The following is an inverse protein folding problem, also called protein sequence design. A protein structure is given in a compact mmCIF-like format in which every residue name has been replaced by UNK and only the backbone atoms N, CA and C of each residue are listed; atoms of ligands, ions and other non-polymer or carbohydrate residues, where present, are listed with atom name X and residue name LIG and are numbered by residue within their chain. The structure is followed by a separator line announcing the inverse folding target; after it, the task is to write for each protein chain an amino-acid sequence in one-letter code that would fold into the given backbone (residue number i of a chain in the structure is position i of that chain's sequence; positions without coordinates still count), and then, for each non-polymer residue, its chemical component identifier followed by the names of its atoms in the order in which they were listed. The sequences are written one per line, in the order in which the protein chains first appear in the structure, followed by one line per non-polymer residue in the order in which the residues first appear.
data_IF_033028772678
#
_entry.id   IF_033028772678
#
_cell.length_a   1.000
_cell.length_b   1.000
_cell.length_c   1.000
_cell.angle_alpha   90.00
_cell.angle_beta   90.00
_cell.angle_gamma   90.00
#
_symmetry.space_group_name_H-M   'P 1'
#
loop_
_entity.id
_entity.type
_entity.pdbx_description
1 polymer ?
#
# COMPACT_ATOMS: atom_id res chain seq x y z
N UNK A 1 18.93 7.74 -26.42
CA UNK A 1 18.32 7.51 -25.34
C UNK A 1 18.86 7.52 -24.22
N UNK A 2 18.53 8.10 -23.17
CA UNK A 2 19.10 8.09 -21.87
C UNK A 2 19.28 6.88 -21.23
N UNK A 3 20.30 6.51 -20.73
CA UNK A 3 20.55 4.88 -20.03
C UNK A 3 19.95 5.03 -18.97
N UNK A 4 18.55 4.30 -19.03
CA UNK A 4 18.24 4.64 -17.05
C UNK A 4 19.20 3.33 -16.31
N UNK A 5 18.92 3.99 -14.96
CA UNK A 5 19.85 3.40 -13.89
C UNK A 5 19.19 2.16 -13.33
N UNK A 6 17.85 2.13 -13.58
CA UNK A 6 17.09 1.09 -13.11
C UNK A 6 16.63 0.43 -14.26
N UNK A 7 16.34 -0.95 -14.11
CA UNK A 7 15.21 -1.50 -15.60
C UNK A 7 13.69 -1.32 -15.58
N UNK A 8 12.81 -1.46 -15.01
CA UNK A 8 11.90 -1.35 -14.93
C UNK A 8 10.87 -0.46 -14.82
N UNK A 9 11.16 0.69 -14.04
CA UNK A 9 10.95 1.99 -13.98
C UNK A 9 11.44 2.93 -15.08
N UNK A 10 12.27 2.31 -15.16
CA UNK A 10 12.78 3.31 -16.49
C UNK A 10 13.52 4.25 -16.12
N UNK A 11 14.15 5.10 -15.18
CA UNK A 11 14.31 6.23 -13.80
C UNK A 11 16.10 6.22 -13.97
N UNK A 12 16.64 7.55 -13.80
CA UNK A 12 17.94 7.64 -13.45
C UNK A 12 17.53 8.09 -11.86
N UNK A 13 18.78 8.39 -10.90
CA UNK A 13 19.16 8.84 -9.98
C UNK A 13 18.60 10.09 -10.30
N UNK A 14 19.16 10.96 -11.24
CA UNK A 14 18.89 12.27 -11.14
C UNK A 14 17.33 12.80 -11.94
N UNK A 15 16.74 12.31 -11.96
CA UNK A 15 15.11 12.43 -11.88
C UNK A 15 14.10 12.34 -10.79
N UNK A 16 14.69 11.72 -9.46
CA UNK A 16 14.68 11.76 -8.08
C UNK A 16 14.88 13.23 -7.62
N UNK A 17 15.78 13.77 -8.21
CA UNK A 17 16.36 15.29 -7.36
C UNK A 17 16.63 15.00 -5.66
N UNK A 18 16.91 14.12 -5.46
CA UNK A 18 17.13 14.03 -3.95
C UNK A 18 16.39 13.68 -3.18
N UNK A 19 15.20 12.97 -3.62
CA UNK A 19 14.00 12.25 -3.08
C UNK A 19 14.48 11.50 -2.02
N UNK A 20 13.81 11.22 -1.14
CA UNK A 20 14.09 10.13 0.11
C UNK A 20 12.71 9.35 0.67
N UNK A 21 12.03 9.74 0.19
CA UNK A 21 10.14 9.38 0.46
C UNK A 21 9.48 9.40 -1.08
N UNK A 22 8.86 7.96 -1.07
CA UNK A 22 7.67 7.75 -2.21
C UNK A 22 6.37 7.04 -1.60
N UNK A 23 5.56 7.71 -2.44
CA UNK A 23 3.86 7.51 -1.70
C UNK A 23 3.88 6.34 -3.55
N UNK A 24 3.69 4.84 -2.40
CA UNK A 24 3.61 3.88 -3.50
C UNK A 24 2.06 3.53 -3.48
N UNK A 25 1.35 4.15 -4.30
CA UNK A 25 -0.46 3.16 -4.78
C UNK A 25 -0.62 1.84 -5.47
N UNK A 26 -1.07 1.14 -5.86
CA UNK A 26 -1.18 0.08 -6.44
C UNK A 26 -1.49 0.16 -8.11
N UNK A 27 -2.29 1.01 -8.26
CA UNK A 27 -3.51 1.57 -9.20
C UNK A 27 -2.59 2.78 -9.84
N UNK A 28 -1.84 2.82 -11.38
CA UNK A 28 -1.45 3.56 -12.08
C UNK A 28 -2.06 5.19 -12.00
N UNK A 29 -3.22 4.69 -12.41
CA UNK A 29 -4.51 5.94 -12.59
C UNK A 29 -4.42 7.26 -11.14
N UNK A 30 -3.92 6.31 -10.06
CA UNK A 30 -3.92 7.04 -8.69
C UNK A 30 -2.91 7.88 -8.77
N UNK A 31 -1.74 7.85 -9.69
CA UNK A 31 -0.65 8.57 -9.21
C UNK A 31 -0.66 9.48 -9.59
N UNK A 32 -1.04 10.23 -10.57
CA UNK A 32 -1.74 11.95 -11.16
C UNK A 32 -2.58 12.12 -10.08
N UNK A 33 -3.11 11.76 -9.62
CA UNK A 33 -4.51 12.35 -8.44
C UNK A 33 -3.49 12.95 -7.00
N UNK A 34 -2.46 11.63 -6.96
CA UNK A 34 -1.77 12.47 -5.61
C UNK A 34 -0.97 12.96 -5.70
N UNK A 35 -0.02 13.24 -7.10
CA UNK A 35 0.98 14.23 -7.70
C UNK A 35 0.19 15.35 -7.50
N UNK A 36 -1.03 15.55 -7.62
CA UNK A 36 -1.71 16.79 -8.06
C UNK A 36 -1.96 17.71 -7.02
N UNK A 37 -1.93 16.94 -5.97
CA UNK A 37 -2.13 17.71 -4.28
C UNK A 37 -0.92 18.49 -3.75
N UNK A 38 0.06 18.09 -4.41
CA UNK A 38 1.73 18.56 -3.92
C UNK A 38 1.78 20.08 -4.85
N UNK A 39 3.06 20.18 -4.71
CA UNK A 39 3.59 20.92 -5.21
C UNK A 39 4.29 20.61 -6.67
N UNK A 40 4.45 21.45 -7.65
CA UNK A 40 5.10 21.30 -9.27
C UNK A 40 5.28 19.44 -9.49
N UNK A 41 3.71 19.25 -9.77
CA UNK A 41 3.93 17.60 -10.31
C UNK A 41 4.54 17.90 -11.62
N UNK A 42 5.12 16.48 -12.11
CA UNK A 42 5.85 16.22 -13.11
C UNK A 42 6.36 14.94 -13.40
N UNK A 43 5.28 14.80 -14.71
CA UNK A 43 5.70 12.73 -14.97
C UNK A 43 6.81 12.64 -15.50
N UNK A 44 7.35 11.63 -14.68
CA UNK A 44 8.51 11.32 -15.27
C UNK A 44 8.65 9.75 -15.95
N UNK A 45 7.94 9.36 -15.82
CA UNK A 45 8.00 7.63 -16.62
C UNK A 45 6.69 6.95 -16.40
N UNK A 46 6.23 6.41 -17.26
CA UNK A 46 4.89 4.93 -17.14
C UNK A 46 5.70 3.69 -18.37
N UNK A 47 6.29 2.83 -17.80
CA UNK A 47 6.43 1.47 -18.31
C UNK A 47 5.79 0.51 -17.64
N UNK A 48 4.91 -0.48 -18.14
CA UNK A 48 4.30 -1.57 -17.56
C UNK A 48 3.07 -0.84 -16.53
N UNK A 49 2.78 -1.53 -15.24
CA UNK A 49 2.27 -0.68 -14.42
C UNK A 49 2.67 -0.03 -13.62
N UNK A 50 4.27 0.46 -13.83
CA UNK A 50 4.77 1.46 -13.00
C UNK A 50 4.86 2.90 -13.82
N UNK A 51 4.04 3.66 -13.24
CA UNK A 51 4.12 5.18 -13.97
C UNK A 51 4.57 6.07 -12.38
N UNK A 52 5.44 6.70 -12.73
CA UNK A 52 6.43 7.71 -11.53
C UNK A 52 5.88 9.07 -11.95
N UNK A 53 5.36 9.65 -11.13
CA UNK A 53 5.93 11.28 -11.10
C UNK A 53 6.28 11.69 -10.25
N UNK A 54 7.10 13.19 -10.14
CA UNK A 54 7.97 13.70 -8.90
C UNK A 54 7.02 14.70 -8.60
N UNK A 55 6.87 15.48 -7.83
CA UNK A 55 5.96 16.44 -6.72
C UNK A 55 7.07 17.34 -5.81
N UNK A 56 6.92 18.25 -4.83
CA UNK A 56 7.39 18.33 -3.81
C UNK A 56 6.16 19.14 -2.76
N UNK A 57 6.96 19.12 -1.84
CA UNK A 57 6.45 18.84 -0.25
C UNK A 57 7.54 19.69 0.51
N UNK A 58 6.93 21.02 1.37
CA UNK A 58 7.62 21.68 1.87
C UNK A 58 9.16 21.97 1.16
N UNK A 59 9.25 22.28 -0.12
CA UNK A 59 10.33 22.59 -0.81
C UNK A 59 11.32 21.46 -1.27
N UNK A 60 10.63 20.37 -0.92
CA UNK A 60 11.33 18.96 -0.63
C UNK A 60 11.27 18.06 -2.12
N UNK A 61 11.53 17.13 -2.44
CA UNK A 61 10.91 16.39 -3.59
C UNK A 61 10.71 15.06 -3.13
N UNK A 62 9.43 14.67 -3.83
CA UNK A 62 8.51 12.98 -3.26
C UNK A 62 8.07 12.58 -5.03
N UNK A 63 8.53 11.57 -4.85
CA UNK A 63 8.30 10.35 -5.60
C UNK A 63 6.63 10.15 -5.05
N UNK A 64 5.81 9.99 -6.24
CA UNK A 64 4.89 9.14 -6.49
C UNK A 64 4.68 8.05 -7.69
N UNK A 65 5.03 6.61 -7.47
CA UNK A 65 4.96 5.37 -8.43
C UNK A 65 4.41 4.23 -7.92
N UNK A 66 3.17 3.76 -8.92
CA UNK A 66 2.82 3.16 -8.82
C UNK A 66 3.31 1.52 -8.90
N UNK A 67 2.64 0.66 -7.88
CA UNK A 67 3.26 -0.69 -7.86
C UNK A 67 2.95 -1.79 -8.31
N UNK A 68 1.78 -1.85 -9.31
CA UNK A 68 1.25 -2.80 -9.75
C UNK A 68 -0.08 -3.38 -8.71
N UNK A 69 -0.47 -4.83 -9.03
CA UNK A 69 -0.84 -5.73 -7.96
C UNK A 69 -0.03 -6.79 -7.20
N UNK A 70 0.39 -7.35 -6.04
CA UNK A 70 0.61 -8.05 -5.51
C UNK A 70 2.38 -7.80 -5.31
N UNK A 71 2.64 -9.08 -4.26
CA UNK A 71 3.59 -8.24 -3.52
C UNK A 71 4.94 -8.65 -4.95
N UNK A 72 5.41 -9.54 -6.01
CA UNK A 72 6.11 -9.58 -7.04
C UNK A 72 6.54 -7.97 -7.67
N UNK A 73 5.58 -7.37 -7.90
CA UNK A 73 5.42 -6.59 -8.80
C UNK A 73 5.65 -5.35 -7.47
N UNK A 74 5.38 -5.36 -6.22
CA UNK A 74 5.88 -4.07 -5.35
C UNK A 74 7.15 -4.35 -4.75
N UNK A 75 8.05 -5.61 -4.88
CA UNK A 75 9.52 -6.03 -4.50
C UNK A 75 9.60 -4.91 -5.54
N UNK A 76 9.86 -5.22 -7.40
CA UNK A 76 10.98 -4.59 -8.04
C UNK A 76 10.54 -3.10 -8.26
N UNK A 77 9.16 -2.36 -7.98
CA UNK A 77 9.13 -0.88 -7.63
C UNK A 77 10.03 -0.70 -6.36
N UNK A 78 10.25 -0.78 -5.06
CA UNK A 78 10.57 -0.90 -3.96
C UNK A 78 12.18 -0.95 -4.21
N UNK A 79 12.23 -1.91 -4.89
CA UNK A 79 13.90 -2.07 -4.89
C UNK A 79 14.37 -1.50 -5.98
N UNK A 80 13.88 -0.59 -6.86
CA UNK A 80 14.79 -0.25 -7.53
C UNK A 80 14.78 1.55 -7.33
N UNK A 81 13.25 2.04 -6.86
CA UNK A 81 13.16 3.50 -5.85
C UNK A 81 14.57 3.49 -5.39
N UNK A 82 14.88 2.15 -4.06
CA UNK A 82 15.67 2.11 -3.07
C UNK A 82 16.81 2.10 -3.62
N UNK A 83 17.35 2.23 -4.75
CA UNK A 83 18.78 1.91 -5.68
C UNK A 83 18.89 3.63 -6.14
N UNK A 84 17.78 3.92 -6.23
CA UNK A 84 17.70 5.85 -6.79
C UNK A 84 18.03 6.49 -5.65
N UNK A 85 17.48 5.77 -4.50
CA UNK A 85 17.54 7.01 -3.15
C UNK A 85 17.01 7.03 -2.03
N UNK A 86 15.36 6.04 -2.61
CA UNK A 86 14.62 6.34 -1.96
C UNK A 86 14.77 5.42 -0.40
N UNK A 87 14.55 5.88 0.81
CA UNK A 87 14.29 5.25 2.07
C UNK A 87 12.77 5.12 2.93
N UNK A 88 12.30 5.42 2.35
CA UNK A 88 10.76 5.49 3.35
C UNK A 88 9.79 5.55 1.88
N UNK A 89 9.27 4.94 2.48
CA UNK A 89 7.86 4.48 1.56
C UNK A 89 6.18 4.15 2.29
N UNK A 90 5.72 5.12 1.58
CA UNK A 90 4.33 5.17 1.99
C UNK A 90 3.14 4.57 1.19
N UNK A 91 2.68 3.09 1.56
CA UNK A 91 1.37 2.55 0.05
C UNK A 91 0.18 3.03 0.82
N UNK A 92 -0.42 3.59 -0.23
CA UNK A 92 -2.37 3.41 0.05
C UNK A 92 -2.51 3.06 -1.01
N UNK A 93 -3.70 2.17 -0.24
CA UNK A 93 -4.82 1.32 -1.02
C UNK A 93 -6.56 1.21 -0.71
N UNK A 94 -6.82 0.84 -0.95
CA UNK A 94 -8.35 0.34 -0.98
C UNK A 94 -8.19 -1.12 -0.90
N UNK A 95 -9.42 -1.48 0.24
CA UNK A 95 -9.64 -2.57 1.09
C UNK A 95 -10.64 -3.33 1.56
N UNK A 96 -11.05 -4.62 1.46
CA UNK A 96 -12.34 -5.48 2.06
C UNK A 96 -12.03 -5.68 3.78
N UNK A 97 -12.74 -5.05 4.48
CA UNK A 97 -12.90 -5.17 6.45
C UNK A 97 -13.50 -6.49 6.25
N UNK A 98 -13.15 -6.92 7.44
CA UNK A 98 -13.75 -8.70 7.71
C UNK A 98 -14.15 -8.27 9.61
N UNK A 99 -13.78 -7.24 10.00
CA UNK A 99 -14.48 -7.07 11.19
C UNK A 99 -15.75 -6.53 11.11
N UNK A 100 -16.48 -6.53 12.00
CA UNK A 100 -17.84 -6.16 12.05
C UNK A 100 -18.01 -4.71 12.52
N UNK A 101 -17.18 -4.04 12.52
CA UNK A 101 -17.33 -2.53 13.61
C UNK A 101 -16.62 -1.37 12.79
N UNK A 102 -16.47 -2.26 11.80
CA UNK A 102 -15.08 -1.63 10.34
C UNK A 102 -16.07 -0.99 9.42
N UNK A 103 -16.56 -0.10 9.27
CA UNK A 103 -17.80 0.53 8.00
C UNK A 103 -16.69 0.81 6.67
N UNK A 104 -17.58 0.64 5.29
CA UNK A 104 -17.22 1.18 4.68
C UNK A 104 -17.11 2.79 4.86
N UNK A 105 -16.14 3.47 4.27
CA UNK A 105 -15.43 4.79 4.41
C UNK A 105 -14.37 4.85 5.28
N UNK A 106 -14.41 3.97 6.31
CA UNK A 106 -13.30 4.27 7.35
C UNK A 106 -11.79 3.67 6.67
N UNK A 107 -10.87 4.19 7.43
CA UNK A 107 -9.80 4.16 7.21
C UNK A 107 -8.99 3.21 7.98
N UNK A 108 -8.12 2.35 7.22
CA UNK A 108 -6.87 1.86 8.05
C UNK A 108 -5.72 1.64 8.13
N UNK A 109 -5.01 1.61 8.96
CA UNK A 109 -3.76 2.12 9.33
C UNK A 109 -2.88 1.05 10.19
N UNK A 110 -2.46 0.36 8.69
CA UNK A 110 -1.70 -1.10 9.34
C UNK A 110 -0.16 -0.88 10.06
N UNK A 111 -0.14 -1.55 11.13
CA UNK A 111 0.89 -2.29 12.02
C UNK A 111 1.82 -3.15 11.76
N UNK A 112 1.06 -4.23 11.19
CA UNK A 112 1.96 -5.35 10.71
C UNK A 112 1.14 -6.04 10.08
N UNK A 113 1.61 -6.99 9.02
CA UNK A 113 1.00 -7.64 7.95
C UNK A 113 1.50 -9.46 8.64
N UNK A 114 -0.24 -9.89 8.39
CA UNK A 114 -0.01 -11.71 7.73
C UNK A 114 0.21 -12.08 6.82
N UNK A 115 1.74 -12.76 6.88
CA UNK A 115 2.71 -13.16 5.42
C UNK A 115 1.68 -14.12 4.61
N UNK A 116 0.75 -14.05 3.85
CA UNK A 116 -0.05 -15.13 2.96
C UNK A 116 0.69 -15.15 1.70
N UNK A 117 1.66 -13.79 1.55
CA UNK A 117 2.34 -14.36 0.57
C UNK A 117 3.62 -15.12 0.48
N UNK A 118 3.93 -14.88 -1.37
CA UNK A 118 5.56 -15.90 -1.62
C UNK A 118 6.86 -15.03 -1.81
N UNK A 119 6.58 -13.94 -2.27
CA UNK A 119 7.51 -13.02 -2.11
C UNK A 119 7.83 -12.32 -1.29
N UNK A 120 7.82 -11.98 -0.04
CA UNK A 120 7.94 -12.04 1.34
C UNK A 120 9.02 -12.65 2.07
N UNK A 121 8.70 -13.95 1.16
CA UNK A 121 9.67 -15.05 1.81
C UNK A 121 11.12 -14.63 1.26
N UNK A 122 11.00 -14.48 -0.21
CA UNK A 122 12.94 -14.18 -0.84
C UNK A 122 13.52 -13.16 -0.08
N UNK A 123 13.09 -12.04 0.60
CA UNK A 123 13.30 -11.46 1.62
C UNK A 123 14.21 -11.48 2.88
N UNK A 124 12.94 -12.47 3.68
CA UNK A 124 13.32 -12.93 4.95
C UNK A 124 12.65 -13.61 5.52
N UNK A 125 12.86 -14.98 6.02
CA UNK A 125 12.37 -15.69 6.80
C UNK A 125 10.86 -15.58 7.49
N UNK A 126 9.65 -16.68 7.04
CA UNK A 126 8.51 -16.71 7.79
C UNK A 126 8.42 -15.82 8.84
N UNK A 127 9.60 -16.63 10.27
CA UNK A 127 9.57 -15.85 11.43
C UNK A 127 10.02 -14.35 11.61
N UNK A 128 10.00 -13.43 10.38
CA UNK A 128 10.74 -12.53 10.75
C UNK A 128 9.40 -11.53 10.31
N UNK A 129 8.89 -10.56 11.15
CA UNK A 129 7.69 -10.20 11.17
C UNK A 129 7.56 -8.81 9.90
N UNK A 130 6.52 -8.84 9.07
CA UNK A 130 6.02 -7.74 8.20
C UNK A 130 5.46 -6.99 9.17
N UNK A 131 6.33 -6.08 9.41
CA UNK A 131 5.88 -5.02 10.48
C UNK A 131 6.21 -3.85 10.09
N UNK A 132 5.40 -2.64 10.55
CA UNK A 132 5.36 -1.18 9.55
C UNK A 132 6.16 -0.12 10.83
N UNK A 133 7.28 0.33 10.03
CA UNK A 133 7.79 1.69 10.92
C UNK A 133 6.97 2.54 11.53
N UNK A 134 7.75 3.05 12.70
CA UNK A 134 6.88 3.51 14.14
C UNK A 134 6.69 4.68 13.77
N UNK A 135 7.65 5.35 13.14
CA UNK A 135 7.69 6.82 12.36
C UNK A 135 6.83 7.05 11.16
N UNK A 136 6.46 6.52 10.56
CA UNK A 136 5.49 6.17 9.35
C UNK A 136 3.79 6.10 9.28
N UNK A 137 3.72 5.06 10.66
CA UNK A 137 3.01 4.50 11.74
C UNK A 137 1.83 5.50 12.14
N UNK A 138 3.14 6.43 12.91
CA UNK A 138 2.75 7.67 13.65
C UNK A 138 2.45 8.60 13.13
N UNK A 139 3.10 8.95 12.05
CA UNK A 139 2.66 10.29 10.70
C UNK A 139 1.19 9.95 10.11
N UNK A 140 0.92 8.61 9.51
CA UNK A 140 -0.55 8.34 9.05
C UNK A 140 -1.61 8.31 9.81
N UNK A 141 -1.39 7.79 11.08
CA UNK A 141 -2.32 8.01 12.53
C UNK A 141 -2.63 9.03 12.44
N UNK A 142 -1.96 10.49 12.53
CA UNK A 142 -2.04 11.91 13.33
C UNK A 142 -2.38 12.49 11.52
N UNK A 143 -1.71 12.41 10.72
CA UNK A 143 -2.61 12.68 9.08
C UNK A 143 -4.28 12.33 9.29
N UNK A 144 -4.12 11.16 9.28
CA UNK A 144 -5.77 11.00 9.30
C UNK A 144 -6.86 11.58 10.78
N UNK A 145 -6.33 11.66 11.70
CA UNK A 145 -7.15 12.07 12.48
C UNK A 145 -7.51 14.07 12.24
N UNK A 146 -5.77 14.71 11.51
CA UNK A 146 -6.03 15.99 11.31
C UNK A 146 -6.81 15.91 9.77
N UNK A 147 -7.71 14.68 8.87
CA UNK A 147 -8.43 14.96 7.97
C UNK A 147 -9.65 14.82 8.20
N UNK A 148 -10.33 14.09 9.91
CA UNK A 148 -11.23 14.04 10.21
C UNK A 148 -12.07 12.53 9.98
N UNK A 149 -10.83 11.72 9.55
CA UNK A 149 -11.21 10.07 8.81
C UNK A 149 -11.72 9.44 10.10
N UNK A 150 -12.82 8.35 10.21
CA UNK A 150 -12.85 7.46 10.91
C UNK A 150 -11.63 6.16 10.79
N UNK A 151 -11.18 6.13 11.89
CA UNK A 151 -9.61 5.11 11.54
C UNK A 151 -9.42 4.02 12.78
N UNK A 152 -8.99 2.81 11.97
CA UNK A 152 -8.79 1.94 12.96
C UNK A 152 -7.13 1.79 12.83
N UNK A 153 -6.74 0.98 13.97
CA UNK A 153 -5.37 0.79 13.43
C UNK A 153 -4.67 -0.64 14.10
N UNK A 154 -4.30 -1.40 13.29
CA UNK A 154 -3.94 -2.79 13.84
C UNK A 154 -3.46 -3.73 12.77
N UNK A 155 -3.51 -4.94 12.80
CA UNK A 155 -3.19 -6.15 11.34
C UNK A 155 -4.03 -6.08 10.35
N UNK A 156 -3.05 -6.07 9.12
CA UNK A 156 -3.87 -6.83 8.17
C UNK A 156 -3.46 -7.73 7.17
N UNK A 157 -4.63 -8.89 6.61
CA UNK A 157 -3.77 -10.21 5.99
C UNK A 157 -3.68 -9.95 4.41
N UNK A 158 -2.32 -10.23 4.42
CA UNK A 158 -2.31 -9.80 2.70
C UNK A 158 -1.47 -10.84 2.07
N UNK A 159 -2.14 -11.02 1.28
CA UNK A 159 -2.60 -12.62 0.24
C UNK A 159 -2.35 -11.94 -1.06
N UNK A 160 -1.66 -13.58 -1.81
CA UNK A 160 -1.00 -13.29 -3.08
C UNK A 160 -2.00 -13.56 -4.33
N UNK A 161 -3.57 -13.72 -3.54
CA UNK A 161 -4.43 -14.04 -4.56
C UNK A 161 -5.52 -13.30 -4.03
N UNK A 162 -6.53 -12.84 -5.03
CA UNK A 162 -7.85 -11.67 -4.19
C UNK A 162 -8.86 -13.28 -4.10
N UNK A 163 -8.89 -14.12 -5.12
CA UNK A 163 -10.11 -15.05 -4.67
C UNK A 163 -9.55 -15.97 -3.65
N UNK A 164 -9.22 -17.15 -3.83
CA UNK A 164 -8.59 -18.41 -2.89
C UNK A 164 -8.14 -17.98 -1.76
N UNK A 165 -6.67 -16.89 -1.81
CA UNK A 165 -5.96 -16.85 -0.93
C UNK A 165 -6.66 -16.18 -0.27
N UNK A 166 -8.06 -15.14 0.22
CA UNK A 166 -8.77 -14.66 1.08
C UNK A 166 -9.73 -14.88 0.97
N UNK A 167 -9.96 -16.27 0.57
CA UNK A 167 -11.25 -17.70 1.35
C UNK A 167 -12.14 -17.11 0.07
N UNK A 168 -12.52 -17.13 -0.78
CA UNK A 168 -13.42 -16.63 -1.33
C UNK A 168 -13.99 -17.79 -2.55
N UNK A 169 -15.05 -17.83 -3.01
CA UNK A 169 -15.95 -19.07 -2.99
C UNK A 169 -16.78 -18.74 -4.40
N UNK A 170 -16.79 -17.34 -4.97
CA UNK A 170 -17.74 -16.95 -5.67
C UNK A 170 -16.39 -16.76 -7.13
N UNK A 171 -15.83 -17.90 -7.45
CA UNK A 171 -14.89 -17.49 -8.64
C UNK A 171 -15.13 -19.01 -9.38
N UNK A 172 -14.55 -18.98 -10.79
CA UNK A 172 -15.00 -20.06 -11.96
C UNK A 172 -14.87 -21.33 -11.35
N UNK A 173 -14.42 -21.55 -10.37
CA UNK A 173 -14.18 -23.21 -10.05
C UNK A 173 -14.74 -23.42 -8.97
N UNK A 174 -15.03 -22.59 -8.55
CA UNK A 174 -16.15 -22.30 -6.75
C UNK A 174 -15.39 -23.25 -5.65
N UNK A 175 -13.96 -22.94 -5.80
CA UNK A 175 -13.44 -24.56 -5.50
C UNK A 175 -12.11 -23.19 -3.88
N UNK A 176 -12.05 -22.99 -2.63
CA UNK A 176 -11.35 -23.04 -1.86
C UNK A 176 -10.07 -23.94 -1.65
N UNK A 177 -8.80 -23.95 -1.85
CA UNK A 177 -7.99 -25.46 -1.01
C UNK A 177 -7.92 -24.73 0.60
N UNK A 178 -7.95 -26.32 1.21
CA UNK A 178 -7.93 -26.77 2.31
C UNK A 178 -7.04 -25.44 3.27
N UNK A 179 -5.89 -25.37 3.10
CA UNK A 179 -5.14 -24.42 3.62
C UNK A 179 -5.74 -22.78 4.27
N UNK A 180 -6.53 -22.48 3.27
CA UNK A 180 -7.57 -21.36 3.06
C UNK A 180 -8.71 -21.23 3.86
N UNK A 181 -9.56 -22.78 3.88
CA UNK A 181 -10.93 -22.80 4.79
C UNK A 181 -11.46 -22.47 6.07
N UNK A 182 -11.69 -21.33 6.06
CA UNK A 182 -11.79 -21.19 7.51
C UNK A 182 -11.06 -19.99 7.82
N UNK A 183 -10.27 -19.92 7.10
CA UNK A 183 -9.12 -18.70 7.19
C UNK A 183 -9.46 -17.59 7.67
N UNK A 184 -10.79 -16.55 6.80
CA UNK A 184 -11.35 -16.08 7.23
C UNK A 184 -12.04 -15.46 9.01
N UNK A 185 -12.66 -16.67 9.18
CA UNK A 185 -13.27 -16.78 10.60
C UNK A 185 -11.96 -16.77 11.83
N UNK A 186 -11.00 -17.74 11.31
CA UNK A 186 -9.32 -17.25 11.80
C UNK A 186 -8.66 -15.60 11.96
N UNK A 187 -8.79 -15.52 11.17
CA UNK A 187 -8.06 -14.05 11.09
C UNK A 187 -9.20 -13.26 12.10
N UNK A 188 -10.19 -13.20 12.00
CA UNK A 188 -11.17 -12.45 12.50
C UNK A 188 -11.36 -12.32 14.04
N UNK A 189 -10.97 -13.62 14.12
CA UNK A 189 -11.24 -13.78 16.08
C UNK A 189 -9.85 -13.86 16.70
N UNK A 190 -8.97 -13.16 15.61
CA UNK A 190 -7.36 -12.52 16.00
C UNK A 190 -7.14 -11.06 16.17
N UNK A 191 -8.69 -10.71 15.19
CA UNK A 191 -8.83 -9.05 15.33
C UNK A 191 -7.86 -8.83 14.09
N UNK A 192 -7.41 -9.45 12.86
CA UNK A 192 -7.08 -9.01 12.01
C UNK A 192 -8.28 -7.94 11.26
N UNK A 193 -8.12 -6.99 10.57
CA UNK A 193 -8.78 -5.96 9.98
C UNK A 193 -9.23 -6.32 9.04
N UNK A 194 -8.57 -6.75 8.06
CA UNK A 194 -8.71 -6.69 6.72
C UNK A 194 -7.63 -7.27 5.78
N UNK A 195 -8.52 -7.86 4.55
CA UNK A 195 -7.55 -7.90 3.25
C UNK A 195 -7.08 -6.82 2.37
N UNK A 196 -5.43 -7.64 2.16
CA UNK A 196 -4.83 -6.67 0.41
C UNK A 196 -3.94 -7.51 0.27
N UNK A 197 -3.34 -7.42 -0.44
CA UNK A 197 -2.53 -7.96 -1.23
C UNK A 197 -0.35 -7.36 -1.39
N UNK A 198 -0.44 -6.46 -0.65
CA UNK A 198 1.29 -6.20 -0.81
C UNK A 198 1.54 -5.51 0.32
N UNK A 199 1.13 -5.36 1.68
CA UNK A 199 1.43 -4.79 2.50
C UNK A 199 2.82 -6.16 3.34
N UNK A 200 2.94 -7.29 3.33
CA UNK A 200 3.38 -8.45 3.89
C UNK A 200 4.58 -8.35 2.84
N UNK A 201 4.75 -7.90 1.59
CA UNK A 201 5.74 -7.98 0.98
C UNK A 201 6.80 -6.84 1.20
N UNK A 202 5.68 -5.60 1.14
CA UNK A 202 6.55 -4.33 1.40
C UNK A 202 6.82 -3.88 2.80
N UNK A 203 6.31 -4.52 3.71
CA UNK A 203 6.94 -4.53 5.23
C UNK A 203 7.74 -5.45 5.37
N UNK A 204 7.74 -6.36 5.45
CA UNK A 204 9.05 -7.32 5.25
C UNK A 204 10.11 -6.96 4.33
N UNK A 205 9.85 -6.45 2.88
CA UNK A 205 11.23 -6.45 2.95
C UNK A 205 12.29 -4.78 3.51
N UNK A 206 11.39 -4.03 3.08
CA UNK A 206 11.47 -2.60 3.78
C UNK A 206 12.01 -2.85 5.55
N UNK A 207 11.78 -3.46 6.50
CA UNK A 207 12.27 -3.56 7.73
C UNK A 207 13.40 -4.74 7.35
N UNK A 208 13.88 -5.77 6.27
CA UNK A 208 14.50 -6.48 6.93
C UNK A 208 16.34 -5.73 5.66
N UNK A 209 15.81 -4.91 5.10
CA UNK A 209 16.84 -3.94 4.56
C UNK A 209 17.17 -2.63 4.64
N UNK A 210 16.37 -2.09 6.06
CA UNK A 210 16.60 -0.97 7.12
C UNK A 210 16.00 0.25 6.18
N UNK A 211 15.21 0.22 5.67
CA UNK A 211 14.05 0.97 5.08
C UNK A 211 12.78 1.37 6.09
N UNK A 212 12.20 2.31 5.46
CA UNK A 212 11.12 2.47 6.23
C UNK A 212 9.76 2.40 5.05
N UNK A 213 9.16 1.81 5.92
CA UNK A 213 7.75 1.54 5.14
C UNK A 213 6.23 1.81 6.16
N UNK A 214 4.77 2.11 5.75
CA UNK A 214 3.78 2.54 6.45
C UNK A 214 2.49 2.09 5.19
N UNK A 215 1.63 2.30 5.78
CA UNK A 215 0.45 1.74 4.65
C UNK A 215 -1.13 2.01 5.63
N UNK A 216 -1.43 3.09 4.68
CA UNK A 216 -2.94 3.10 4.54
C UNK A 216 -4.23 2.71 4.23
N UNK A 217 -5.25 2.53 4.33
CA UNK A 217 -6.18 1.87 3.32
C UNK A 217 -7.26 2.17 3.54
N UNK A 218 -8.51 2.84 2.15
CA UNK A 218 -9.04 2.98 2.43
C UNK A 218 -10.50 1.58 2.51
N UNK A 219 -11.83 1.72 3.40
CA UNK A 219 -12.22 0.47 3.54
C UNK A 219 -13.46 0.67 2.07
N UNK A 220 -13.61 -0.08 1.19
CA UNK A 220 -14.68 -0.09 -0.08
C UNK A 220 -15.69 -1.16 0.10
N UNK A 221 -15.76 -1.84 1.08
CA UNK A 221 -16.33 -2.83 1.09
C UNK A 221 -16.71 -3.43 2.68
N UNK A 222 -17.48 -4.33 3.08
CA UNK A 222 -17.03 -4.79 4.57
C UNK A 222 -17.52 -6.32 4.44
N UNK A 223 -16.71 -7.59 4.11
CA UNK A 223 -16.94 -8.64 4.04
C UNK A 223 -17.82 -9.51 5.22
N UNK A 224 -18.32 -8.77 6.09
CA UNK A 224 -19.37 -9.44 7.05
C UNK A 224 -20.54 -8.99 6.57
N UNK A 225 -20.81 -8.09 5.66
CA UNK A 225 -22.34 -7.16 4.96
C UNK A 225 -21.89 -7.59 3.49
N UNK A 226 -22.74 -6.65 2.67
CA UNK A 226 -22.58 -6.53 1.62
C UNK A 226 -21.56 -6.63 0.69
N UNK A 227 -21.05 -7.46 -0.43
CA UNK A 227 -19.68 -7.20 -0.77
C UNK A 227 -19.93 -6.00 -2.03
N UNK A 228 -20.60 -4.93 -2.40
CA UNK A 228 -20.86 -5.05 -3.29
C UNK A 228 -20.21 -3.52 -3.10
N UNK A 229 -19.42 -2.88 -3.58
CA UNK A 229 -18.91 -1.46 -3.52
C UNK A 229 -20.15 -0.38 -4.14
N UNK A 230 -20.08 0.72 -3.65
CA UNK A 230 -20.94 1.51 -4.28
C UNK A 230 -19.52 2.85 -4.85
N UNK A 231 -20.21 3.72 -5.91
CA UNK A 231 -19.07 4.45 -6.60
C UNK A 231 -18.37 5.22 -5.73
N UNK A 232 -19.05 5.93 -5.55
CA UNK A 232 -19.24 7.44 -4.82
C UNK A 232 -18.90 6.97 -3.63
N UNK A 233 -19.29 6.26 -2.92
CA UNK A 233 -18.37 5.58 -1.63
C UNK A 233 -17.11 5.58 -1.46
N UNK A 234 -16.63 4.65 -2.70
CA UNK A 234 -15.29 4.20 -3.37
C UNK A 234 -14.50 5.50 -3.48
N UNK A 235 -15.05 6.07 -4.15
CA UNK A 235 -14.72 7.75 -4.66
C UNK A 235 -14.11 8.63 -3.25
N UNK A 236 -15.03 8.59 -2.45
CA UNK A 236 -15.02 9.78 -1.19
C UNK A 236 -14.04 8.91 -0.65
N UNK A 237 -14.10 7.50 -0.23
CA UNK A 237 -12.99 7.06 -0.02
C UNK A 237 -11.70 7.28 0.15
N UNK A 238 -11.35 7.05 -1.56
CA UNK A 238 -10.11 6.89 -2.03
C UNK A 238 -9.48 8.53 -1.86
N UNK A 239 -10.48 9.68 -1.98
CA UNK A 239 -9.96 11.09 -1.85
C UNK A 239 -9.01 11.22 -0.35
N UNK A 240 -10.35 10.37 0.95
CA UNK A 240 -10.27 10.69 2.00
C UNK A 240 -8.30 10.01 2.07
N UNK A 241 -8.10 9.05 2.08
CA UNK A 241 -7.16 8.14 1.72
C UNK A 241 -5.70 8.82 1.25
N UNK A 242 -5.86 9.22 0.20
CA UNK A 242 -4.68 9.89 -0.64
C UNK A 242 -4.56 11.24 -0.33
N UNK A 243 -5.74 12.04 0.57
CA UNK A 243 -5.19 13.16 1.46
C UNK A 243 -4.35 12.98 2.89
N UNK A 244 -4.71 12.12 3.22
CA UNK A 244 -3.87 11.06 4.52
C UNK A 244 -2.38 10.71 4.04
N UNK A 245 -2.20 10.11 3.13
CA UNK A 245 -0.90 9.41 2.50
C UNK A 245 0.04 11.16 2.31
N UNK A 246 -0.35 12.02 1.51
CA UNK A 246 0.14 13.11 1.31
C UNK A 246 0.67 13.89 2.34
N UNK A 247 -0.17 14.29 3.76
CA UNK A 247 -0.60 14.91 4.48
C UNK A 247 0.44 14.01 5.62
N UNK A 248 0.58 12.57 6.14
CA UNK A 248 1.81 11.71 6.14
C UNK A 248 3.00 12.34 5.84
N UNK A 249 3.01 11.96 4.45
CA UNK A 249 4.51 12.19 3.86
C UNK A 249 5.20 14.08 4.07
N UNK A 250 4.10 14.54 4.13
CA UNK A 250 4.57 16.51 4.83
C UNK A 250 5.20 16.01 6.21
N UNK A 251 4.50 15.21 6.95
CA UNK A 251 5.50 14.95 8.22
C UNK A 251 6.50 14.42 8.17
N UNK A 252 6.71 13.79 7.54
CA UNK A 252 8.27 12.89 7.34
C UNK A 252 9.29 13.65 6.95
N UNK A 253 9.31 14.62 5.86
CA UNK A 253 10.24 15.17 5.06
C UNK A 253 10.70 16.44 5.44
#
# INVERSE_FOLDING_TARGET
MSKSDVFHLGLTKNDLQGATLAIVPGDPERVEKIAALMDKPVKLAAHREFTTWRAELNGKAVIVCSTGIGGPSTSIAVEELAQLGIRTFLRIGTTGAIQPHINVGDVLVTTASVRLDGASLHFAPMEFPAVADFECTTALVEAAKSVGATTHVGVTASSDTFYPGQERYDTFSGRVVSRFKGSMEEWQSMGVMNYEMESATLLTMCASQGLRAGMVAGVIVNRTQQEIPNAETMKQTESHAVKIVVEAARRLI
#
